data_IF_493370842967
#
_entry.id   IF_493370842967
#
_cell.length_a   1.000
_cell.length_b   1.000
_cell.length_c   1.000
_cell.angle_alpha   90.00
_cell.angle_beta   90.00
_cell.angle_gamma   90.00
#
_symmetry.space_group_name_H-M   'P 1'
#
loop_
_entity.id
_entity.type
_entity.pdbx_description
1 polymer ?
#
# COMPACT_ATOMS: atom_id res chain seq x y z
N UNK A 1 22.90 -12.42 -4.01
CA UNK A 1 22.38 -10.67 -3.78
C UNK A 1 21.13 -10.70 -3.78
N UNK A 2 19.83 -11.21 -4.88
CA UNK A 2 18.54 -10.86 -5.15
C UNK A 2 18.09 -11.05 -4.29
N UNK A 3 17.84 -12.12 -3.23
CA UNK A 3 16.90 -12.27 -1.94
C UNK A 3 17.02 -10.94 -1.04
N UNK A 4 18.60 -10.73 -0.93
CA UNK A 4 19.14 -9.65 0.34
C UNK A 4 18.22 -8.10 -0.38
N UNK A 5 18.41 -7.88 -1.62
CA UNK A 5 17.76 -6.89 -2.13
C UNK A 5 16.05 -6.69 -2.02
N UNK A 6 15.50 -7.61 -2.84
CA UNK A 6 13.88 -7.75 -2.51
C UNK A 6 13.67 -7.74 -0.98
N UNK A 7 14.61 -8.54 -0.12
CA UNK A 7 14.02 -8.51 1.71
C UNK A 7 14.21 -7.04 2.31
N UNK A 8 15.25 -6.21 1.69
CA UNK A 8 15.51 -4.99 2.06
C UNK A 8 14.28 -3.78 1.75
N UNK A 9 13.90 -3.96 -0.06
CA UNK A 9 12.44 -3.35 -0.64
C UNK A 9 11.40 -3.87 0.22
N UNK A 10 11.09 -4.85 0.42
CA UNK A 10 10.16 -5.26 1.47
C UNK A 10 10.09 -4.85 2.33
N UNK A 11 11.02 -5.17 3.47
CA UNK A 11 11.01 -3.83 4.83
C UNK A 11 10.67 -2.35 4.56
N UNK A 12 11.85 -2.10 4.14
CA UNK A 12 11.14 -0.68 3.69
C UNK A 12 9.64 -0.33 3.14
N UNK A 13 9.44 -0.76 2.05
CA UNK A 13 7.96 -0.90 2.08
C UNK A 13 6.66 -0.81 2.80
N UNK A 14 6.74 -2.08 3.69
CA UNK A 14 6.31 -2.23 4.79
C UNK A 14 6.26 -1.26 5.94
N UNK A 15 7.50 -1.03 6.44
CA UNK A 15 7.84 -0.15 7.51
C UNK A 15 7.11 1.45 6.90
N UNK A 16 7.67 2.18 5.55
CA UNK A 16 6.88 3.17 5.25
C UNK A 16 5.23 2.96 5.11
N UNK A 17 4.64 2.13 4.57
CA UNK A 17 3.49 1.83 4.51
C UNK A 17 2.35 1.77 5.83
N UNK A 18 3.05 1.90 6.75
CA UNK A 18 2.36 1.10 8.40
C UNK A 18 2.36 2.48 8.75
N UNK A 19 3.86 3.00 8.73
CA UNK A 19 4.16 4.55 9.76
C UNK A 19 3.02 5.81 9.11
N UNK A 20 2.92 5.76 7.56
CA UNK A 20 2.08 6.33 6.58
C UNK A 20 0.43 6.46 7.02
N UNK A 21 0.30 5.09 7.03
CA UNK A 21 -0.88 4.62 7.56
C UNK A 21 -1.66 5.05 8.90
N UNK A 22 -0.41 4.77 10.16
CA UNK A 22 -0.81 5.28 10.95
C UNK A 22 -0.80 6.53 11.13
N UNK A 23 -0.12 7.30 11.11
CA UNK A 23 -0.04 8.38 10.84
C UNK A 23 -0.97 9.27 10.46
N UNK A 24 -1.35 8.86 9.51
CA UNK A 24 -2.90 9.33 8.53
C UNK A 24 -4.30 9.14 9.52
N UNK A 25 -3.96 8.19 9.99
CA UNK A 25 -5.41 7.47 11.16
C UNK A 25 -5.59 8.35 12.43
N UNK A 26 -4.05 8.79 12.96
CA UNK A 26 -4.13 9.57 14.23
C UNK A 26 -4.90 11.08 13.56
N UNK A 27 -4.25 11.48 12.56
CA UNK A 27 -4.20 13.21 12.25
C UNK A 27 -5.45 13.20 11.75
N UNK A 28 -6.39 12.63 11.13
CA UNK A 28 -7.72 12.53 10.43
C UNK A 28 -9.35 11.81 11.91
N UNK A 29 -8.87 12.12 12.76
CA UNK A 29 -9.46 11.60 13.91
C UNK A 29 -10.82 10.85 13.72
N UNK A 30 -11.20 10.07 14.62
CA UNK A 30 -12.13 9.06 14.45
C UNK A 30 -13.42 9.15 13.41
N UNK A 31 -13.86 10.15 13.12
CA UNK A 31 -14.92 10.49 12.26
C UNK A 31 -14.48 10.71 10.95
N UNK A 32 -13.75 11.24 10.93
CA UNK A 32 -12.94 11.50 9.21
C UNK A 32 -12.00 10.33 8.80
N UNK A 33 -11.45 9.27 9.94
CA UNK A 33 -10.52 8.19 9.10
C UNK A 33 -10.94 6.98 8.26
N UNK A 34 -12.37 7.32 8.13
CA UNK A 34 -12.15 6.41 6.89
C UNK A 34 -12.39 7.15 5.26
N UNK A 35 -12.91 8.29 5.44
CA UNK A 35 -12.68 9.35 4.25
C UNK A 35 -10.67 9.60 3.99
N UNK A 36 -10.32 9.55 5.20
CA UNK A 36 -8.96 9.83 4.92
C UNK A 36 -8.53 8.73 4.30
N UNK A 37 -8.61 7.37 4.41
CA UNK A 37 -8.12 5.93 4.49
C UNK A 37 -8.45 5.19 2.45
N UNK A 38 -9.84 6.31 2.25
CA UNK A 38 -10.09 6.37 1.16
C UNK A 38 -9.31 7.00 0.38
N UNK A 39 -9.32 8.25 0.31
CA UNK A 39 -8.37 9.48 -0.37
C UNK A 39 -6.65 8.45 -0.77
N UNK A 40 -6.78 8.34 0.61
CA UNK A 40 -5.10 7.82 0.17
C UNK A 40 -4.59 6.27 -0.78
N UNK A 41 -5.37 5.65 -0.34
CA UNK A 41 -5.66 4.65 -1.46
C UNK A 41 -5.86 4.96 -2.87
N UNK A 42 -7.38 5.83 -3.12
CA UNK A 42 -7.44 6.62 -4.21
C UNK A 42 -6.42 6.87 -4.99
N UNK A 43 -5.20 7.80 -4.22
CA UNK A 43 -4.14 8.58 -4.71
C UNK A 43 -3.15 7.77 -4.89
N UNK A 44 -2.95 6.50 -4.35
CA UNK A 44 -2.40 5.38 -4.37
C UNK A 44 -2.35 4.42 -5.92
N UNK A 45 -3.47 4.56 -5.99
CA UNK A 45 -4.12 3.81 -7.66
C UNK A 45 -3.94 4.61 -8.60
N UNK A 46 -3.83 5.81 -8.47
CA UNK A 46 -3.86 6.82 -9.41
C UNK A 46 -1.69 7.09 -9.68
N UNK A 47 -1.26 7.04 -8.66
CA UNK A 47 0.05 6.81 -8.49
C UNK A 47 0.81 5.83 -9.29
N UNK A 48 0.15 4.84 -8.88
CA UNK A 48 0.27 2.99 -9.74
C UNK A 48 0.31 3.45 -11.14
N UNK A 49 -0.72 4.01 -11.62
CA UNK A 49 -1.47 4.41 -13.06
C UNK A 49 -0.44 5.18 -13.48
N UNK A 50 -0.34 6.50 -13.42
CA UNK A 50 0.94 7.49 -13.81
C UNK A 50 1.98 6.60 -14.31
N UNK A 51 2.78 6.22 -12.94
CA UNK A 51 4.29 5.21 -12.75
C UNK A 51 3.85 4.34 -13.70
N UNK A 52 2.78 3.37 -14.01
CA UNK A 52 2.76 2.69 -15.49
C UNK A 52 2.72 3.06 -17.02
N UNK A 53 1.95 4.48 -16.49
CA UNK A 53 2.23 4.67 -17.88
C UNK A 53 3.70 5.27 -18.29
N UNK A 54 4.15 6.63 -17.18
CA UNK A 54 5.21 7.15 -17.54
C UNK A 54 6.43 5.87 -17.51
N UNK A 55 6.32 4.32 -17.23
CA UNK A 55 7.24 3.17 -17.42
C UNK A 55 7.33 3.00 -18.90
N UNK A 56 6.04 2.66 -19.34
CA UNK A 56 5.97 2.23 -20.41
C UNK A 56 6.35 3.02 -21.82
N UNK A 57 6.44 4.09 -21.67
CA UNK A 57 7.06 5.71 -22.41
C UNK A 57 8.48 5.51 -22.42
N UNK A 58 9.31 4.85 -21.13
CA UNK A 58 10.05 5.31 -20.82
C UNK A 58 11.15 4.26 -21.50
N UNK A 59 10.68 2.87 -21.31
CA UNK A 59 11.40 1.46 -21.55
C UNK A 59 10.37 1.13 -22.68
N UNK A 60 10.47 1.53 -24.49
CA UNK A 60 10.28 1.07 -25.40
C UNK A 60 10.46 -0.25 -25.74
N UNK A 61 11.83 -0.38 -25.17
CA UNK A 61 12.59 -1.54 -25.63
C UNK A 61 13.47 -1.77 -23.77
N UNK A 62 13.66 -3.36 -24.02
CA UNK A 62 14.07 -4.12 -22.81
C UNK A 62 15.65 -4.11 -22.78
N UNK A 63 16.25 -3.26 -22.68
CA UNK A 63 17.47 -2.90 -22.82
C UNK A 63 17.66 -2.71 -21.16
N UNK A 64 18.67 -3.24 -20.76
CA UNK A 64 19.19 -2.86 -19.57
C UNK A 64 19.67 -1.58 -18.90
N UNK A 65 20.63 -0.88 -19.80
CA UNK A 65 20.71 0.73 -19.27
C UNK A 65 19.45 1.23 -19.38
N UNK A 66 18.54 0.99 -20.39
CA UNK A 66 17.09 1.24 -20.35
C UNK A 66 16.46 1.58 -19.20
N UNK A 67 16.21 0.07 -18.66
CA UNK A 67 15.83 -0.01 -17.65
C UNK A 67 16.31 0.24 -16.31
N UNK A 68 17.57 0.07 -15.95
CA UNK A 68 18.04 1.24 -15.04
C UNK A 68 17.67 2.46 -15.01
N UNK A 69 17.96 3.32 -16.34
CA UNK A 69 17.66 4.97 -15.72
C UNK A 69 16.35 4.96 -15.54
N UNK A 70 15.66 3.85 -16.08
CA UNK A 70 14.18 4.15 -15.63
C UNK A 70 13.52 4.45 -13.80
N UNK A 71 14.47 3.08 -13.68
CA UNK A 71 14.25 2.77 -12.15
C UNK A 71 15.16 3.74 -11.18
N UNK A 72 16.02 4.69 -11.76
CA UNK A 72 16.85 5.26 -10.76
C UNK A 72 16.06 6.40 -10.85
N UNK A 73 15.05 6.90 -11.88
CA UNK A 73 14.16 8.23 -12.53
C UNK A 73 13.09 8.26 -11.23
N UNK A 74 12.33 6.76 -11.23
CA UNK A 74 10.92 6.65 -10.43
C UNK A 74 11.91 6.34 -9.28
N UNK A 75 12.76 6.30 -8.44
CA UNK A 75 13.26 5.93 -7.33
C UNK A 75 14.02 7.65 -6.92
N UNK A 76 14.58 8.40 -7.69
CA UNK A 76 14.22 9.97 -7.41
C UNK A 76 13.32 10.29 -7.24
N UNK A 77 12.30 10.34 -8.14
CA UNK A 77 10.91 10.88 -8.32
C UNK A 77 10.22 10.78 -6.52
N UNK A 78 10.25 9.09 -5.98
CA UNK A 78 10.10 8.97 -5.22
C UNK A 78 10.19 9.07 -3.94
N UNK A 79 12.02 9.40 -3.82
CA UNK A 79 12.23 10.42 -2.78
C UNK A 79 12.13 11.64 -2.48
N UNK A 80 12.40 12.22 -3.78
CA UNK A 80 12.02 13.77 -3.61
C UNK A 80 10.49 14.03 -3.16
N UNK A 81 9.57 13.65 -3.77
CA UNK A 81 8.10 13.60 -3.15
C UNK A 81 8.40 12.94 -1.63
N UNK A 82 8.40 11.99 -1.16
CA UNK A 82 8.68 11.70 -0.11
C UNK A 82 8.99 12.92 0.62
N UNK A 83 10.48 13.42 0.68
CA UNK A 83 10.83 14.25 1.34
C UNK A 83 10.07 15.63 1.49
N UNK A 84 9.91 16.17 0.19
CA UNK A 84 8.36 17.12 0.27
C UNK A 84 7.24 16.86 1.01
N UNK A 85 6.91 15.60 1.10
CA UNK A 85 5.89 15.27 1.61
C UNK A 85 5.79 15.29 3.43
N UNK A 86 7.34 15.37 3.65
CA UNK A 86 7.71 15.52 5.26
C UNK A 86 7.64 16.85 5.38
N UNK A 87 7.85 17.80 4.95
CA UNK A 87 8.01 19.34 5.09
C UNK A 87 6.50 19.91 5.95
N UNK A 88 6.80 19.81 7.26
CA UNK A 88 5.64 20.61 7.96
C UNK A 88 4.55 19.56 8.12
N UNK A 89 4.65 18.19 8.51
CA UNK A 89 4.02 16.79 8.01
C UNK A 89 3.48 16.75 9.68
N UNK A 90 4.02 17.03 11.05
CA UNK A 90 4.17 17.10 12.18
C UNK A 90 3.67 18.07 12.64
N UNK A 91 2.37 18.96 12.69
CA UNK A 91 2.44 20.07 13.73
C UNK A 91 3.44 19.93 14.66
N UNK A 92 4.54 20.58 15.17
CA UNK A 92 5.57 20.55 16.77
C UNK A 92 4.71 20.28 17.61
N UNK A 93 4.32 19.42 17.82
CA UNK A 93 3.36 18.83 19.78
C UNK A 93 3.90 19.70 20.15
N UNK A 94 4.12 20.95 21.29
CA UNK A 94 4.39 21.04 22.38
C UNK A 94 4.71 20.08 23.43
N UNK A 95 5.52 19.63 23.86
CA UNK A 95 5.67 18.39 24.71
C UNK A 95 5.23 18.62 26.18
N UNK A 96 4.70 19.73 26.13
CA UNK A 96 3.50 20.16 27.46
C UNK A 96 2.66 19.89 27.79
N UNK A 97 1.78 19.41 26.44
CA UNK A 97 0.40 19.11 26.26
C UNK A 97 0.67 17.28 26.55
N UNK A 98 0.26 16.92 27.83
CA UNK A 98 0.31 15.20 28.31
C UNK A 98 0.00 14.68 27.06
N UNK A 99 1.16 14.27 26.08
CA UNK A 99 1.11 12.98 25.72
C UNK A 99 0.54 11.77 26.40
N UNK A 100 -1.13 11.04 25.56
CA UNK A 100 -1.22 9.87 26.32
C UNK A 100 0.16 8.94 27.32
N UNK A 101 0.45 8.29 27.94
CA UNK A 101 1.43 7.75 28.08
C UNK A 101 1.78 6.68 27.10
N UNK A 102 2.36 6.77 25.98
CA UNK A 102 2.17 5.59 24.97
C UNK A 102 3.14 4.40 25.92
N UNK A 103 2.04 3.68 26.06
CA UNK A 103 2.21 2.35 26.43
C UNK A 103 3.13 1.67 25.56
N UNK A 104 4.45 1.43 26.76
CA UNK A 104 5.62 1.41 25.75
C UNK A 104 5.89 -0.50 25.74
N UNK A 105 4.82 -1.16 24.86
CA UNK A 105 4.50 -2.45 24.98
C UNK A 105 6.13 -2.99 24.35
N UNK A 106 6.37 -3.83 24.67
CA UNK A 106 7.77 -4.59 24.74
C UNK A 106 7.02 -5.94 23.09
N UNK A 107 7.93 -5.72 22.19
CA UNK A 107 7.81 -6.97 21.31
C UNK A 107 6.92 -7.98 21.65
N UNK A 108 7.72 -8.33 22.52
CA UNK A 108 7.25 -9.43 23.67
C UNK A 108 5.44 -9.82 24.57
N UNK A 109 5.51 -8.61 24.34
CA UNK A 109 4.03 -8.21 24.90
C UNK A 109 2.98 -8.21 23.78
N UNK A 110 3.24 -7.28 22.89
CA UNK A 110 2.33 -7.71 21.36
C UNK A 110 2.05 -8.90 20.58
N UNK A 111 3.38 -9.54 21.03
CA UNK A 111 3.23 -11.46 20.47
C UNK A 111 2.42 -11.85 21.77
N UNK A 112 2.58 -11.60 22.57
CA UNK A 112 1.78 -12.30 24.26
C UNK A 112 0.50 -12.13 23.29
N UNK A 113 0.09 -10.88 23.12
CA UNK A 113 -1.19 -10.45 23.18
C UNK A 113 -2.27 -10.77 22.37
N UNK A 114 -1.73 -11.21 21.22
CA UNK A 114 -2.04 -11.98 19.88
C UNK A 114 -1.55 -13.34 20.32
N UNK A 115 -1.12 -14.33 20.78
CA UNK A 115 -1.09 -15.66 20.81
C UNK A 115 -1.79 -16.08 21.60
N UNK A 116 -2.01 -15.77 23.29
CA UNK A 116 -2.98 -15.31 24.51
C UNK A 116 -4.36 -15.29 23.94
N UNK A 117 -4.95 -14.80 23.05
CA UNK A 117 -6.35 -14.32 22.72
C UNK A 117 -6.46 -15.09 21.47
N UNK A 118 -7.31 -16.82 21.46
CA UNK A 118 -7.52 -17.23 20.46
C UNK A 118 -8.30 -16.49 19.53
N UNK A 119 -8.73 -15.58 19.90
CA UNK A 119 -10.03 -15.00 18.74
C UNK A 119 -9.02 -13.49 18.15
N UNK A 120 -8.11 -12.73 18.70
CA UNK A 120 -7.32 -12.42 18.16
C UNK A 120 -5.89 -13.37 17.44
N UNK A 121 -5.69 -14.24 17.76
CA UNK A 121 -5.27 -15.21 17.03
C UNK A 121 -5.46 -16.09 15.32
N UNK A 122 -6.52 -16.39 15.80
CA UNK A 122 -7.85 -17.11 14.67
C UNK A 122 -7.70 -15.60 13.21
N UNK A 123 -8.04 -14.41 14.00
CA UNK A 123 -7.97 -12.91 13.06
C UNK A 123 -6.70 -13.02 12.46
N UNK A 124 -5.45 -13.06 12.96
CA UNK A 124 -3.82 -12.56 12.73
C UNK A 124 -4.24 -13.76 11.48
N UNK A 125 -4.68 -15.24 11.51
CA UNK A 125 -3.70 -15.73 10.69
C UNK A 125 -4.86 -15.65 9.28
N UNK A 126 -6.09 -15.50 9.81
CA UNK A 126 -7.39 -15.18 8.58
C UNK A 126 -6.50 -14.03 7.94
N UNK A 127 -6.22 -12.94 8.66
CA UNK A 127 -5.44 -11.88 8.24
C UNK A 127 -4.28 -12.25 6.93
N UNK A 128 -3.20 -12.70 7.66
CA UNK A 128 -2.12 -13.35 6.85
C UNK A 128 -2.11 -14.46 5.69
N UNK A 129 -3.46 -15.25 5.47
CA UNK A 129 -3.88 -15.92 4.90
C UNK A 129 -4.47 -15.23 3.19
N UNK A 130 -5.51 -13.97 3.98
CA UNK A 130 -6.11 -13.24 2.92
C UNK A 130 -4.69 -12.60 2.26
N UNK A 131 -4.12 -11.82 2.74
CA UNK A 131 -3.23 -11.31 2.61
C UNK A 131 -2.10 -11.92 1.49
N UNK A 132 -1.53 -13.06 1.95
CA UNK A 132 -0.82 -13.89 0.86
C UNK A 132 -1.66 -14.46 -0.46
N UNK A 133 -3.04 -14.71 -0.17
CA UNK A 133 -3.51 -14.65 -1.41
C UNK A 133 -4.23 -13.78 -2.13
N UNK A 134 -4.47 -12.80 -2.05
CA UNK A 134 -4.46 -11.34 -2.57
C UNK A 134 -3.06 -10.96 -3.21
N UNK A 135 -2.17 -10.86 -2.67
CA UNK A 135 -0.47 -10.86 -3.05
C UNK A 135 -0.08 -11.59 -4.01
N UNK A 136 -0.49 -12.85 -3.93
CA UNK A 136 -0.48 -14.23 -4.67
C UNK A 136 -0.53 -13.87 -6.05
N UNK A 137 -1.86 -13.57 -6.26
CA UNK A 137 -2.75 -13.17 -7.23
C UNK A 137 -1.97 -12.10 -7.84
N UNK A 138 -1.97 -10.88 -7.55
CA UNK A 138 -1.28 -9.75 -8.41
C UNK A 138 0.27 -10.69 -8.77
N UNK A 139 1.11 -11.19 -8.22
CA UNK A 139 2.39 -11.67 -8.65
C UNK A 139 1.64 -12.66 -9.92
N UNK A 140 1.02 -13.41 -9.43
CA UNK A 140 0.47 -14.94 -10.71
C UNK A 140 -0.08 -14.44 -12.13
N UNK A 141 -0.78 -13.17 -11.68
CA UNK A 141 -2.12 -13.01 -13.07
C UNK A 141 -1.43 -12.93 -13.94
N UNK A 142 0.15 -12.03 -14.40
CA UNK A 142 0.60 -11.74 -15.75
C UNK A 142 1.38 -13.21 -16.39
N UNK A 143 2.07 -13.63 -15.11
CA UNK A 143 2.70 -14.85 -15.64
C UNK A 143 2.05 -16.27 -15.95
N UNK A 144 0.38 -16.16 -15.65
CA UNK A 144 -0.30 -17.04 -15.68
C UNK A 144 -1.24 -16.75 -17.01
N UNK A 145 -1.64 -15.72 -17.30
CA UNK A 145 -1.98 -15.10 -18.49
C UNK A 145 -1.51 -14.92 -19.59
N UNK A 146 0.02 -15.20 -19.56
CA UNK A 146 1.04 -15.31 -21.02
C UNK A 146 1.43 -16.89 -20.88
N UNK A 147 1.50 -17.93 -19.74
CA UNK A 147 1.97 -19.29 -20.42
C UNK A 147 0.27 -19.84 -20.03
N UNK A 148 -0.69 -19.89 -19.67
CA UNK A 148 -1.53 -20.86 -20.01
C UNK A 148 -2.76 -20.19 -21.37
N UNK A 149 -2.75 -18.58 -21.69
CA UNK A 149 -3.52 -18.62 -23.04
C UNK A 149 -2.44 -17.83 -23.99
N UNK A 150 -1.32 -17.74 -23.49
CA UNK A 150 -0.53 -17.39 -24.91
C UNK A 150 -0.76 -15.99 -24.75
N UNK A 151 -1.13 -15.20 -23.67
CA UNK A 151 -1.04 -13.76 -23.76
C UNK A 151 0.02 -13.32 -24.13
N UNK A 152 -0.20 -12.08 -24.61
CA UNK A 152 1.15 -10.44 -24.61
C UNK A 152 1.18 -10.14 -23.81
N UNK A 153 2.67 -9.61 -23.59
CA UNK A 153 3.02 -8.32 -22.15
C UNK A 153 1.82 -7.61 -22.38
N UNK A 154 1.52 -7.22 -23.05
CA UNK A 154 0.34 -6.17 -23.49
C UNK A 154 -0.70 -6.26 -23.18
N UNK A 155 -1.46 -7.52 -23.67
CA UNK A 155 -2.64 -8.35 -22.60
C UNK A 155 -2.67 -8.57 -21.79
N UNK A 156 -2.04 -8.79 -20.92
CA UNK A 156 -1.48 -9.27 -19.36
C UNK A 156 -1.67 -7.80 -18.89
N UNK A 157 -1.03 -7.30 -19.23
CA UNK A 157 -0.93 -5.57 -18.96
C UNK A 157 -2.20 -4.77 -18.91
N UNK A 158 -2.83 -4.98 -19.70
CA UNK A 158 -4.37 -4.46 -20.03
C UNK A 158 -5.09 -5.15 -19.27
N UNK A 159 -4.95 -6.47 -18.48
CA UNK A 159 -5.99 -6.68 -18.13
C UNK A 159 -5.96 -6.26 -16.27
N UNK A 160 -4.45 -6.20 -16.02
CA UNK A 160 -4.38 -5.10 -14.76
C UNK A 160 -4.51 -3.76 -14.77
N UNK A 161 -4.60 -3.27 -15.89
CA UNK A 161 -5.32 -1.74 -15.67
C UNK A 161 -6.47 -1.77 -15.39
N UNK A 162 -7.34 -2.49 -16.68
CA UNK A 162 -8.74 -2.64 -16.16
C UNK A 162 -8.98 -3.09 -14.71
N UNK A 163 -8.45 -3.89 -14.27
CA UNK A 163 -8.78 -4.64 -12.49
C UNK A 163 -8.56 -3.41 -11.77
N UNK A 164 -7.21 -2.96 -11.99
CA UNK A 164 -6.87 -1.61 -11.03
C UNK A 164 -8.13 -0.50 -11.43
N UNK A 165 -8.56 -0.17 -12.36
CA UNK A 165 -9.56 1.02 -13.06
C UNK A 165 -10.91 0.29 -11.80
N UNK A 166 -11.23 -0.75 -11.78
CA UNK A 166 -12.49 -1.44 -11.14
C UNK A 166 -11.76 -0.77 -9.80
N UNK A 167 -11.06 -0.90 -9.08
CA UNK A 167 -10.80 -1.00 -7.37
C UNK A 167 -10.53 0.42 -7.66
N UNK A 168 -10.36 1.38 -8.73
CA UNK A 168 -10.49 3.10 -7.84
C UNK A 168 -11.90 3.32 -8.15
N UNK A 169 -12.51 2.79 -8.65
CA UNK A 169 -14.13 3.03 -8.80
C UNK A 169 -14.57 2.73 -6.98
N UNK A 170 -14.26 1.35 -7.04
CA UNK A 170 -14.78 1.18 -5.34
C UNK A 170 -13.99 1.47 -4.53
N UNK A 171 -12.66 2.18 -4.26
CA UNK A 171 -12.56 3.27 -3.57
C UNK A 171 -13.17 4.49 -3.39
N UNK A 172 -13.33 5.34 -4.41
CA UNK A 172 -14.28 6.40 -4.41
C UNK A 172 -15.86 5.82 -4.29
N UNK A 173 -15.96 4.92 -4.54
CA UNK A 173 -17.48 4.68 -3.82
C UNK A 173 -17.82 4.32 -2.67
N UNK A 174 -16.70 3.71 -1.78
CA UNK A 174 -16.26 3.12 -0.72
C UNK A 174 -16.48 4.53 0.18
N UNK A 175 -14.84 5.47 -0.21
CA UNK A 175 -15.05 6.98 0.20
C UNK A 175 -16.65 7.87 0.35
N UNK A 176 -17.16 7.87 -0.51
CA UNK A 176 -18.65 8.31 -0.40
C UNK A 176 -19.27 7.47 0.41
N UNK A 177 -19.63 6.59 0.51
CA UNK A 177 -20.47 5.85 1.78
C UNK A 177 -20.56 5.79 3.09
N UNK A 178 -18.71 6.01 3.12
CA UNK A 178 -18.35 6.29 4.43
C UNK A 178 -19.03 7.12 5.08
N UNK A 179 -19.44 7.30 6.16
CA UNK A 179 -20.21 8.18 6.74
C UNK A 179 -22.00 8.33 6.46
N UNK A 180 -22.05 7.47 5.24
CA UNK A 180 -23.90 7.49 5.03
C UNK A 180 -24.60 6.38 5.52
N UNK A 181 -23.83 5.43 5.36
CA UNK A 181 -24.20 3.89 5.44
C UNK A 181 -23.18 3.21 6.83
N UNK A 182 -24.22 2.85 7.53
CA UNK A 182 -24.20 2.28 8.84
C UNK A 182 -22.65 1.45 9.16
N UNK A 183 -21.54 1.37 8.98
CA UNK A 183 -20.49 0.82 9.26
C UNK A 183 -20.66 -0.87 9.31
N UNK A 184 -21.70 -1.68 9.77
CA UNK A 184 -22.52 -2.93 9.44
C UNK A 184 -22.92 -3.04 8.63
N UNK A 185 -22.89 -2.41 6.77
CA UNK A 185 -23.26 -2.90 5.93
C UNK A 185 -22.27 -2.84 5.14
N UNK A 186 -20.74 -2.09 5.64
CA UNK A 186 -19.79 -2.09 4.61
C UNK A 186 -19.28 -2.58 4.89
N UNK A 187 -18.78 -3.26 5.96
CA UNK A 187 -17.88 -4.78 6.29
C UNK A 187 -18.61 -6.05 5.42
#
# INVERSE_FOLDING_TARGET
AGILAFGLWGMGYNLSAVSYLSLASELSGEKERGKTVATMFTLMVIGLIATGISLSQMVPTFEPATLQRAFLIVAASALTMGLIGLIKLEPRFDHSAQAPKADTYTVKQMMAAITENPVAKIFFVYLLLLLAAILSQDVLLEPFGAQAFGMTLEQTSRIVSITNSFTLIAFIIAGFLDGRVKKKYVA
#
